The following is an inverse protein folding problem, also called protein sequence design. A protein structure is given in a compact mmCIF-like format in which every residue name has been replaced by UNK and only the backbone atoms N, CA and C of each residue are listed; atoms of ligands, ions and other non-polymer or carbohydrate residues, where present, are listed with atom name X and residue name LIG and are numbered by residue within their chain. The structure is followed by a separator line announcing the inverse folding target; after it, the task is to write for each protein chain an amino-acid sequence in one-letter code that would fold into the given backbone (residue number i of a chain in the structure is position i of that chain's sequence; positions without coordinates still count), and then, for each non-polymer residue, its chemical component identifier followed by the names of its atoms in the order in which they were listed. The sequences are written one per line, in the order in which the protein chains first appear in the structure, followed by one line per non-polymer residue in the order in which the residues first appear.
data_IF_653819286446
#
_entry.id   IF_653819286446
#
_cell.length_a   1.000
_cell.length_b   1.000
_cell.length_c   1.000
_cell.angle_alpha   90.00
_cell.angle_beta   90.00
_cell.angle_gamma   90.00
#
_symmetry.space_group_name_H-M   'P 1'
#
loop_
_entity.id
_entity.type
_entity.pdbx_description
1 polymer ?
#
# COMPACT_ATOMS: atom_id res chain seq x y z
N UNK A 1 -26.64 -1.43 -48.48
CA UNK A 1 -25.06 -1.76 -48.34
C UNK A 1 -24.78 -1.50 -46.76
N UNK A 2 -24.88 -3.00 -46.72
CA UNK A 2 -24.48 -3.30 -44.85
C UNK A 2 -23.29 -2.25 -44.44
N UNK A 3 -23.44 -1.86 -43.83
CA UNK A 3 -21.64 -1.54 -42.53
C UNK A 3 -21.82 -2.19 -41.67
N UNK A 4 -20.94 -3.27 -41.59
CA UNK A 4 -20.45 -4.52 -40.86
C UNK A 4 -19.42 -3.64 -40.30
N UNK A 5 -20.01 -3.40 -39.16
CA UNK A 5 -18.68 -2.80 -37.75
C UNK A 5 -18.63 -4.20 -36.83
N UNK A 6 -17.44 -5.03 -37.52
CA UNK A 6 -17.10 -5.56 -36.60
C UNK A 6 -16.35 -5.13 -35.04
N UNK A 7 -16.64 -4.34 -34.51
CA UNK A 7 -16.03 -4.04 -33.32
C UNK A 7 -15.71 -5.65 -32.44
N UNK A 8 -14.61 -5.89 -32.86
CA UNK A 8 -13.88 -6.58 -31.92
C UNK A 8 -13.52 -6.20 -30.71
N UNK A 9 -14.14 -6.55 -30.11
CA UNK A 9 -13.92 -5.96 -28.33
C UNK A 9 -12.30 -6.81 -28.08
N UNK A 10 -10.91 -6.59 -28.36
CA UNK A 10 -10.23 -6.68 -27.84
C UNK A 10 -9.80 -6.63 -26.28
N UNK A 11 -11.05 -8.14 -25.38
CA UNK A 11 -11.00 -8.00 -23.76
C UNK A 11 -9.25 -8.50 -23.30
N UNK A 12 -9.04 -6.72 -23.96
CA UNK A 12 -7.27 -7.15 -22.44
C UNK A 12 -7.23 -7.78 -21.21
N UNK A 13 -7.34 -8.66 -21.13
CA UNK A 13 -7.21 -9.89 -19.72
C UNK A 13 -5.86 -9.65 -19.77
N UNK A 14 -5.46 -8.89 -18.95
CA UNK A 14 -3.95 -8.92 -18.25
C UNK A 14 -3.34 -10.49 -17.84
N UNK A 15 -2.30 -10.97 -18.49
CA UNK A 15 -2.35 -12.81 -18.46
C UNK A 15 -2.29 -13.19 -16.82
N UNK A 16 -2.99 -13.61 -16.68
CA UNK A 16 -2.62 -14.64 -15.21
C UNK A 16 -1.51 -14.87 -14.48
N UNK A 17 -0.23 -14.76 -15.50
CA UNK A 17 0.98 -15.12 -15.07
C UNK A 17 1.62 -13.70 -14.52
N UNK A 18 0.72 -12.74 -14.74
CA UNK A 18 1.23 -11.29 -14.19
C UNK A 18 1.08 -11.23 -12.87
N UNK A 19 -0.20 -11.81 -12.52
CA UNK A 19 -0.92 -12.11 -11.15
C UNK A 19 0.06 -12.90 -9.77
N UNK A 20 0.17 -14.07 -10.99
CA UNK A 20 1.11 -15.16 -9.60
C UNK A 20 2.61 -14.70 -9.59
N UNK A 21 3.26 -14.11 -10.77
CA UNK A 21 4.83 -13.71 -10.11
C UNK A 21 4.13 -12.49 -9.12
N UNK A 22 3.38 -11.26 -9.37
CA UNK A 22 3.18 -10.23 -8.16
C UNK A 22 3.01 -10.82 -6.92
N UNK A 23 1.92 -12.09 -6.93
CA UNK A 23 1.90 -13.26 -6.01
C UNK A 23 2.97 -13.75 -4.85
N UNK A 24 3.94 -14.06 -5.86
CA UNK A 24 5.61 -14.89 -5.75
C UNK A 24 6.11 -13.71 -4.71
N UNK A 25 6.19 -12.51 -5.48
CA UNK A 25 6.98 -11.52 -5.01
C UNK A 25 6.30 -10.90 -3.65
N UNK A 26 4.86 -10.82 -3.22
CA UNK A 26 4.51 -10.59 -2.05
C UNK A 26 4.49 -11.46 -0.77
N UNK A 27 4.28 -12.73 -1.43
CA UNK A 27 4.70 -13.86 -0.42
C UNK A 27 6.43 -13.80 -0.29
N UNK A 28 7.12 -13.87 -1.15
CA UNK A 28 8.94 -12.91 -0.88
C UNK A 28 9.03 -12.03 0.18
N UNK A 29 8.29 -10.86 -0.02
CA UNK A 29 8.30 -9.75 1.00
C UNK A 29 7.76 -10.11 2.07
N UNK A 30 6.83 -11.06 2.49
CA UNK A 30 6.41 -11.29 3.57
C UNK A 30 7.18 -12.55 4.49
N UNK A 31 8.09 -13.40 3.75
CA UNK A 31 8.78 -14.07 4.52
C UNK A 31 9.99 -12.91 4.65
N UNK A 32 10.61 -11.97 3.74
CA UNK A 32 11.83 -10.74 4.35
C UNK A 32 11.05 -10.45 5.69
N UNK A 33 9.65 -10.34 5.85
CA UNK A 33 9.11 -9.16 7.28
C UNK A 33 8.99 -10.24 8.19
N UNK A 34 8.82 -11.57 7.67
CA UNK A 34 9.05 -12.12 9.33
C UNK A 34 10.48 -12.76 9.72
N UNK A 35 11.14 -12.61 8.77
CA UNK A 35 12.81 -13.02 9.08
C UNK A 35 13.15 -11.54 9.75
N UNK A 36 12.86 -10.13 9.31
CA UNK A 36 13.42 -9.39 9.50
C UNK A 36 12.69 -9.00 11.25
N UNK A 37 11.71 -9.49 11.57
CA UNK A 37 11.11 -9.25 13.20
C UNK A 37 12.05 -10.55 13.48
N UNK A 38 12.45 -11.50 13.29
CA UNK A 38 12.94 -12.13 13.68
C UNK A 38 14.22 -11.57 14.57
N UNK A 39 15.21 -11.24 13.54
CA UNK A 39 15.96 -10.41 13.98
C UNK A 39 15.70 -8.85 15.01
N UNK A 40 14.66 -8.67 15.12
CA UNK A 40 14.01 -7.39 15.56
C UNK A 40 15.42 -7.04 16.96
N UNK A 41 15.75 -8.27 17.39
CA UNK A 41 16.33 -7.83 18.70
C UNK A 41 17.59 -7.31 18.55
N UNK A 42 18.35 -7.25 17.50
CA UNK A 42 19.45 -7.10 17.19
C UNK A 42 19.58 -5.55 16.39
N UNK A 43 18.54 -5.27 16.08
CA UNK A 43 18.48 -4.12 15.23
C UNK A 43 17.88 -2.58 16.42
N UNK A 44 16.83 -3.30 17.45
CA UNK A 44 16.65 -2.14 18.39
C UNK A 44 15.61 -1.00 17.85
N UNK A 45 16.39 0.17 18.19
CA UNK A 45 15.43 0.98 17.59
C UNK A 45 15.26 1.19 15.76
N UNK A 46 16.08 1.06 15.54
CA UNK A 46 15.95 0.62 13.79
C UNK A 46 14.96 -0.46 13.46
N UNK A 47 15.15 -1.20 13.90
CA UNK A 47 13.59 -2.38 13.50
C UNK A 47 12.48 -1.15 13.00
N UNK A 48 11.64 -0.84 13.62
CA UNK A 48 10.35 -0.25 13.10
C UNK A 48 10.55 0.38 12.15
N UNK A 49 11.53 1.26 11.72
CA UNK A 49 11.82 2.05 10.22
C UNK A 49 12.05 0.90 9.21
N UNK A 50 12.79 -0.06 9.47
CA UNK A 50 12.83 -1.62 8.72
C UNK A 50 11.70 -2.26 8.44
N UNK A 51 10.86 -2.18 9.34
CA UNK A 51 9.68 -2.38 9.15
C UNK A 51 8.42 -1.77 8.28
N UNK A 52 8.28 -0.65 8.78
CA UNK A 52 7.82 0.19 7.70
C UNK A 52 8.03 0.67 6.44
N UNK A 53 9.13 0.34 6.06
CA UNK A 53 9.93 0.23 5.13
C UNK A 53 9.75 -1.29 4.17
N UNK A 54 9.44 -2.24 4.40
CA UNK A 54 9.25 -3.27 3.69
C UNK A 54 7.79 -3.41 4.16
N UNK A 55 6.58 -2.96 4.54
CA UNK A 55 5.57 -2.63 4.84
C UNK A 55 5.17 -1.71 3.33
N UNK A 56 5.58 -0.55 3.40
CA UNK A 56 5.86 0.19 2.30
C UNK A 56 5.56 -0.02 0.67
N UNK A 57 6.62 -1.01 0.36
CA UNK A 57 7.12 -1.44 -0.30
C UNK A 57 5.88 -2.31 -0.88
N UNK A 58 5.68 -3.71 -0.38
CA UNK A 58 4.81 -4.66 0.32
C UNK A 58 3.15 -4.08 -0.51
N UNK A 59 2.87 -2.88 -0.13
CA UNK A 59 1.50 -1.89 0.27
C UNK A 59 1.74 -1.56 -1.62
N UNK A 60 2.91 -1.19 -1.88
CA UNK A 60 2.92 0.09 -3.29
C UNK A 60 2.66 -1.65 -4.38
N UNK A 61 3.09 -2.74 -4.15
CA UNK A 61 2.97 -3.98 -5.06
C UNK A 61 1.28 -3.97 -5.16
N UNK A 62 0.68 -4.62 -4.16
CA UNK A 62 -0.01 -4.70 -3.98
C UNK A 62 -1.56 -3.28 -4.68
N UNK A 63 -1.26 -2.13 -4.56
CA UNK A 63 -1.81 -0.89 -5.03
C UNK A 63 -1.36 -0.62 -6.64
N UNK A 64 -0.10 -1.06 -7.01
CA UNK A 64 0.09 -0.67 -8.93
C UNK A 64 -0.43 -2.46 -9.28
N UNK A 65 -0.77 -3.34 -8.62
CA UNK A 65 -1.04 -4.91 -9.55
C UNK A 65 -2.45 -5.08 -9.27
N UNK A 66 -3.12 -4.99 -7.81
CA UNK A 66 -4.26 -6.10 -7.58
C UNK A 66 -5.35 -5.29 -7.65
N UNK A 67 -4.80 -3.59 -7.05
CA UNK A 67 -5.87 -2.57 -7.03
C UNK A 67 -5.75 -2.04 -8.28
N UNK A 68 -5.40 -2.76 -9.67
CA UNK A 68 -5.28 -2.28 -10.88
C UNK A 68 -5.07 -0.91 -11.42
N UNK A 69 -4.33 0.22 -10.07
CA UNK A 69 -4.70 1.37 -10.03
C UNK A 69 -3.43 2.04 -11.30
N UNK A 70 -2.55 0.98 -12.23
CA UNK A 70 -1.38 1.21 -12.80
C UNK A 70 -2.55 1.54 -14.42
N UNK A 71 -3.52 0.56 -14.20
CA UNK A 71 -3.80 0.22 -15.50
C UNK A 71 -5.49 0.78 -15.50
N UNK A 72 -5.90 1.54 -14.30
CA UNK A 72 -7.17 2.25 -14.14
C UNK A 72 -6.92 3.75 -14.72
N UNK A 73 -8.19 4.38 -14.72
CA UNK A 73 -8.07 5.82 -15.06
C UNK A 73 -7.17 6.34 -14.60
N UNK A 74 -6.75 7.79 -14.55
CA UNK A 74 -6.23 8.63 -13.85
C UNK A 74 -7.08 9.66 -12.82
N UNK A 75 -8.35 9.62 -12.81
CA UNK A 75 -9.66 10.02 -11.83
C UNK A 75 -9.13 9.03 -10.44
N UNK A 76 -9.59 7.34 -10.69
CA UNK A 76 -9.07 6.60 -9.58
C UNK A 76 -7.64 6.42 -8.96
N UNK A 77 -6.59 7.00 -9.77
CA UNK A 77 -5.42 7.10 -8.87
C UNK A 77 -5.28 8.57 -7.81
N UNK A 78 -6.24 9.65 -8.68
CA UNK A 78 -6.21 10.86 -7.84
C UNK A 78 -7.01 10.68 -6.69
N UNK A 79 -8.01 9.74 -6.78
CA UNK A 79 -8.70 9.71 -5.22
C UNK A 79 -8.06 8.96 -4.26
N UNK A 80 -7.30 7.90 -4.68
CA UNK A 80 -6.29 6.99 -3.74
C UNK A 80 -5.57 7.86 -3.68
N UNK A 81 -4.47 8.36 -4.02
CA UNK A 81 -3.19 9.61 -3.33
C UNK A 81 -4.31 11.06 -2.56
N UNK A 82 -5.44 11.30 -2.36
CA UNK A 82 -6.26 12.02 -1.85
C UNK A 82 -6.45 11.81 -0.42
N UNK A 83 -6.65 10.08 -0.53
CA UNK A 83 -7.15 9.38 0.42
C UNK A 83 -5.95 8.91 1.31
N UNK A 84 -4.91 8.83 0.99
CA UNK A 84 -3.81 8.64 1.61
C UNK A 84 -3.42 10.16 2.06
N UNK A 85 -3.11 10.95 1.51
CA UNK A 85 -2.99 12.32 1.89
C UNK A 85 -3.76 13.03 2.94
N UNK A 86 -4.99 13.05 3.08
CA UNK A 86 -5.95 12.64 4.33
C UNK A 86 -5.58 12.11 5.33
N UNK A 87 -5.14 10.87 5.18
CA UNK A 87 -4.75 9.90 6.40
C UNK A 87 -3.60 10.25 7.21
N UNK A 88 -2.16 10.79 6.05
CA UNK A 88 -1.32 11.18 7.10
C UNK A 88 -1.42 12.50 7.27
N UNK A 89 -2.34 13.43 6.91
CA UNK A 89 -2.74 14.55 7.92
C UNK A 89 -3.65 14.26 9.15
N UNK A 90 -4.43 13.27 9.18
CA UNK A 90 -4.80 12.73 10.52
C UNK A 90 -3.63 12.20 11.18
N UNK A 91 -2.90 11.46 10.68
CA UNK A 91 -1.76 10.89 11.57
C UNK A 91 -0.97 11.11 12.09
N UNK A 92 -0.59 13.03 11.10
CA UNK A 92 0.13 13.86 11.63
C UNK A 92 -0.35 14.84 12.74
N UNK A 93 -1.74 15.07 12.48
CA UNK A 93 -2.31 15.89 13.76
C UNK A 93 -2.68 15.47 14.75
N UNK A 94 -2.97 13.82 14.88
CA UNK A 94 -3.32 13.18 16.13
C UNK A 94 -1.78 12.85 16.89
N UNK A 95 -0.44 12.58 15.92
CA UNK A 95 0.50 12.76 16.51
C UNK A 95 0.87 13.66 17.29
N UNK A 96 0.65 15.08 17.00
CA UNK A 96 0.77 16.42 17.86
C UNK A 96 -0.02 16.68 18.67
N UNK A 97 -1.33 15.70 18.69
CA UNK A 97 -2.06 16.17 19.66
C UNK A 97 -1.36 15.41 20.96
N UNK A 98 -1.52 14.25 20.64
CA UNK A 98 -0.46 13.18 21.82
C UNK A 98 0.56 14.16 22.37
N UNK A 99 1.25 14.54 21.58
CA UNK A 99 2.68 14.97 22.05
C UNK A 99 2.32 16.47 22.94
N UNK A 100 1.65 16.46 22.41
CA UNK A 100 1.14 18.93 23.26
C UNK A 100 0.32 18.03 24.32
N UNK A 101 -0.18 17.15 24.55
CA UNK A 101 -1.14 16.83 25.60
C UNK A 101 -0.62 16.76 26.85
N UNK A 102 -0.98 18.17 27.93
CA UNK A 102 -0.84 17.77 28.85
C UNK A 102 -1.51 16.63 30.05
N UNK A 103 -0.78 16.29 30.53
CA UNK A 103 -1.70 14.93 31.46
C UNK A 103 -2.30 15.38 32.33
N UNK A 104 -3.16 15.85 32.92
CA UNK A 104 -4.14 16.32 33.37
C UNK A 104 -4.56 14.81 34.69
N UNK A 105 -3.94 14.70 35.81
CA UNK A 105 -3.52 13.45 36.70
C UNK A 105 -4.65 14.32 37.47
N UNK A 106 -6.06 13.97 37.29
CA UNK A 106 -6.88 14.36 38.36
C UNK A 106 -6.85 13.51 39.70
N UNK A 107 -6.14 14.38 40.88
CA UNK A 107 -6.08 13.95 42.04
C UNK A 107 -7.41 13.53 43.09
N UNK A 108 -8.36 13.05 42.81
CA UNK A 108 -9.36 12.54 43.60
C UNK A 108 -8.95 11.50 44.00
#
# INVERSE_FOLDING_TARGET
MANSHDDSQGHHITPFATYLKVAGALFALTFLTVIAHHFNQQLGALAAPVAFLIATVKAVLVMLWFMHLKYDSVINRVIFGAGFFFLALLLAFSGLDIWTRVVETSTL
#
